data_IF_276592358220
#
_entry.id   IF_276592358220
#
_cell.length_a   1.000
_cell.length_b   1.000
_cell.length_c   1.000
_cell.angle_alpha   90.00
_cell.angle_beta   90.00
_cell.angle_gamma   90.00
#
_symmetry.space_group_name_H-M   'P 1'
#
loop_
_entity.id
_entity.type
_entity.pdbx_description
1 polymer ?
#
# COMPACT_ATOMS: atom_id res chain seq x y z
N UNK A 1 8.57 1.30 -69.81
CA UNK A 1 9.77 0.46 -69.39
C UNK A 1 9.25 0.76 -67.54
N UNK A 2 9.89 -0.71 -67.22
CA UNK A 2 10.06 -0.83 -65.23
C UNK A 2 8.83 -1.13 -64.91
N UNK A 3 8.82 -2.60 -64.79
CA UNK A 3 7.82 -3.31 -63.54
C UNK A 3 8.69 -2.91 -62.21
N UNK A 4 8.23 -3.35 -61.18
CA UNK A 4 8.39 -3.94 -60.39
C UNK A 4 7.60 -4.37 -59.18
N UNK A 5 7.32 -5.54 -58.57
CA UNK A 5 6.48 -6.10 -57.51
C UNK A 5 7.18 -5.78 -56.71
N UNK A 6 6.04 -5.14 -55.26
CA UNK A 6 6.95 -5.18 -53.77
C UNK A 6 5.57 -6.03 -52.97
N UNK A 7 5.70 -7.10 -53.19
CA UNK A 7 6.37 -8.09 -51.90
C UNK A 7 5.42 -7.85 -50.70
N UNK A 8 4.48 -8.90 -50.84
CA UNK A 8 3.73 -9.55 -49.20
C UNK A 8 4.46 -9.50 -48.49
N UNK A 9 4.69 -8.97 -47.10
CA UNK A 9 5.45 -8.89 -46.00
C UNK A 9 4.27 -10.00 -45.01
N UNK A 10 5.27 -11.34 -45.38
CA UNK A 10 4.77 -12.43 -44.19
C UNK A 10 4.41 -12.02 -42.83
N UNK A 11 3.76 -12.58 -42.16
CA UNK A 11 3.34 -12.58 -40.57
C UNK A 11 4.72 -13.15 -40.21
N UNK A 12 6.02 -12.64 -39.29
CA UNK A 12 6.54 -13.12 -38.40
C UNK A 12 6.24 -12.85 -36.89
N UNK A 13 5.27 -14.16 -36.39
CA UNK A 13 4.85 -14.60 -35.11
C UNK A 13 5.83 -14.95 -34.14
N UNK A 14 6.90 -14.43 -33.56
CA UNK A 14 7.78 -15.24 -32.67
C UNK A 14 7.63 -14.59 -31.76
N UNK A 15 6.86 -14.86 -30.75
CA UNK A 15 6.98 -14.35 -29.06
C UNK A 15 8.22 -15.47 -28.70
N UNK A 16 9.35 -14.43 -27.83
CA UNK A 16 9.62 -14.70 -26.58
C UNK A 16 10.07 -13.51 -25.71
N UNK A 17 9.38 -13.93 -25.40
CA UNK A 17 9.34 -13.17 -23.48
C UNK A 17 10.30 -14.01 -22.76
N UNK A 18 11.52 -13.41 -23.06
CA UNK A 18 12.34 -14.27 -21.68
C UNK A 18 12.17 -13.76 -20.25
N UNK A 19 11.54 -14.18 -19.32
CA UNK A 19 11.47 -14.20 -18.24
C UNK A 19 12.07 -14.68 -17.50
N UNK A 20 13.46 -13.40 -17.28
CA UNK A 20 14.45 -13.79 -16.56
C UNK A 20 13.89 -13.81 -14.96
N UNK A 21 13.40 -14.91 -14.16
CA UNK A 21 13.16 -14.39 -13.00
C UNK A 21 14.54 -14.87 -11.97
N UNK A 22 14.58 -13.42 -11.55
CA UNK A 22 15.97 -12.82 -10.82
C UNK A 22 15.44 -13.13 -9.41
N UNK A 23 16.39 -14.40 -8.84
CA UNK A 23 15.81 -14.97 -8.09
C UNK A 23 16.77 -13.94 -6.89
N UNK A 24 16.22 -13.43 -5.89
CA UNK A 24 16.99 -12.47 -4.40
C UNK A 24 17.78 -13.15 -3.94
N UNK A 25 19.32 -13.39 -4.51
CA UNK A 25 20.47 -14.30 -3.66
C UNK A 25 20.78 -12.80 -2.37
N UNK A 26 20.50 -13.34 -1.26
CA UNK A 26 21.44 -12.64 -0.12
C UNK A 26 22.46 -12.75 -0.05
N UNK A 27 22.93 -11.23 -0.64
CA UNK A 27 24.30 -11.43 -0.40
C UNK A 27 24.84 -9.72 0.58
N UNK A 28 25.58 -10.05 1.68
CA UNK A 28 26.13 -9.25 2.83
C UNK A 28 27.49 -7.73 1.91
N UNK A 29 27.26 -7.35 2.78
CA UNK A 29 27.64 -5.66 2.18
C UNK A 29 29.20 -5.97 2.36
N UNK A 30 30.16 -5.33 1.95
CA UNK A 30 30.29 -3.94 1.90
C UNK A 30 31.32 -2.83 0.67
N UNK A 31 30.98 -2.17 0.29
CA UNK A 31 31.95 -0.90 0.48
C UNK A 31 32.07 -0.11 -0.84
N UNK A 32 32.02 1.21 -0.61
CA UNK A 32 32.33 2.57 -1.60
C UNK A 32 32.89 2.37 -3.22
N UNK A 33 32.44 3.23 -3.63
CA UNK A 33 32.82 4.70 -3.60
C UNK A 33 32.26 5.63 -5.18
N UNK A 34 32.22 6.85 -5.35
CA UNK A 34 31.74 8.07 -5.86
C UNK A 34 31.42 8.14 -7.52
N UNK A 35 30.71 8.35 -8.18
CA UNK A 35 30.22 9.45 -8.53
C UNK A 35 29.40 9.97 -10.36
N UNK A 36 28.82 10.67 -9.91
CA UNK A 36 28.39 11.58 -10.79
C UNK A 36 27.58 11.12 -12.51
N UNK A 37 26.62 11.62 -12.59
CA UNK A 37 26.09 13.33 -12.83
C UNK A 37 24.51 12.88 -13.99
N UNK A 38 24.17 14.01 -13.66
CA UNK A 38 23.05 14.44 -14.65
C UNK A 38 21.81 14.79 -14.50
N UNK A 39 20.98 16.30 -13.66
CA UNK A 39 19.83 16.69 -14.57
C UNK A 39 18.67 15.87 -14.49
N UNK A 40 17.21 16.05 -13.91
CA UNK A 40 16.15 17.01 -14.92
C UNK A 40 15.10 16.81 -13.68
N UNK A 41 14.70 18.57 -13.06
CA UNK A 41 13.44 18.81 -12.77
C UNK A 41 12.57 18.75 -14.13
N UNK A 42 11.39 18.59 -14.09
CA UNK A 42 10.07 18.86 -12.99
C UNK A 42 8.90 18.37 -13.89
N UNK A 43 8.19 17.95 -12.64
CA UNK A 43 6.67 17.77 -12.93
C UNK A 43 5.96 16.11 -12.42
N UNK A 44 5.33 16.44 -11.49
CA UNK A 44 4.33 15.93 -10.74
C UNK A 44 4.42 14.05 -10.00
N UNK A 45 4.65 14.29 -9.13
CA UNK A 45 4.75 12.41 -8.54
C UNK A 45 3.32 12.65 -8.24
N UNK A 46 2.74 11.74 -9.32
CA UNK A 46 2.40 10.47 -9.68
C UNK A 46 2.25 9.87 -8.72
N UNK A 47 1.74 9.65 -7.26
CA UNK A 47 2.20 8.99 -5.99
C UNK A 47 1.88 7.54 -6.78
N UNK A 48 2.53 6.83 -6.91
CA UNK A 48 2.13 5.18 -7.43
C UNK A 48 1.13 4.71 -5.98
N UNK A 49 -0.08 4.58 -6.15
CA UNK A 49 -0.52 3.71 -5.04
C UNK A 49 0.11 2.35 -4.82
N UNK A 50 0.87 2.83 -3.22
CA UNK A 50 1.65 1.87 -3.09
C UNK A 50 0.53 0.82 -2.30
N UNK A 51 0.71 -0.29 -2.90
CA UNK A 51 0.57 -1.63 -3.09
C UNK A 51 0.17 -2.06 -1.24
N UNK A 52 -0.48 -1.92 -0.65
CA UNK A 52 -0.40 -2.13 1.16
C UNK A 52 0.28 -3.09 1.47
N UNK A 53 1.11 -2.93 2.32
CA UNK A 53 2.22 -4.03 2.39
C UNK A 53 1.34 -5.17 3.06
N UNK A 54 2.29 -5.95 3.21
CA UNK A 54 1.00 -7.78 3.78
C UNK A 54 1.35 -7.63 5.32
N UNK A 55 0.21 -7.66 6.03
CA UNK A 55 0.83 -8.88 7.30
C UNK A 55 1.65 -9.91 7.66
N UNK A 56 2.46 -10.15 8.84
CA UNK A 56 3.09 -10.94 8.59
C UNK A 56 1.85 -12.98 8.57
N UNK A 57 2.73 -13.26 8.18
CA UNK A 57 1.83 -14.84 7.21
C UNK A 57 1.20 -15.33 8.10
N UNK A 58 1.57 -15.71 9.83
CA UNK A 58 0.81 -15.92 10.89
C UNK A 58 0.25 -14.97 11.58
N UNK A 59 -0.19 -13.86 11.07
CA UNK A 59 -1.03 -12.58 12.13
C UNK A 59 -1.85 -13.49 11.86
N UNK A 60 -3.25 -12.61 12.96
CA UNK A 60 -4.42 -12.28 12.56
C UNK A 60 -5.21 -11.14 11.67
N UNK A 61 -3.98 -10.36 11.31
CA UNK A 61 -4.02 -9.28 10.50
C UNK A 61 -4.71 -9.53 9.40
N UNK A 62 -5.32 -8.74 8.53
CA UNK A 62 -5.87 -9.10 7.28
C UNK A 62 -5.83 -7.48 6.53
N UNK A 63 -5.28 -7.76 5.26
CA UNK A 63 -5.08 -6.63 4.62
C UNK A 63 -6.36 -6.05 3.83
N UNK A 64 -6.74 -4.48 3.89
CA UNK A 64 -8.26 -4.74 2.94
C UNK A 64 -7.85 -4.02 1.91
N UNK A 65 -8.04 -4.05 0.86
CA UNK A 65 -7.79 -4.04 -0.42
C UNK A 65 -9.34 -3.45 -0.85
N UNK A 66 -9.28 -2.29 -2.21
CA UNK A 66 -10.17 -1.57 -2.81
C UNK A 66 -11.05 -0.83 -1.81
N UNK A 67 -12.31 0.19 -2.19
CA UNK A 67 -13.08 0.73 -1.40
C UNK A 67 -13.77 0.62 -0.04
N UNK A 68 -13.44 1.56 0.84
CA UNK A 68 -13.10 1.07 2.22
C UNK A 68 -14.79 1.13 2.82
N UNK A 69 -15.40 1.94 1.65
CA UNK A 69 -17.09 2.30 2.03
C UNK A 69 -17.61 0.58 2.12
N UNK A 70 -17.28 -0.63 1.59
CA UNK A 70 -17.81 -1.56 1.29
C UNK A 70 -17.40 -2.39 2.72
N UNK A 71 -16.00 -2.46 2.96
CA UNK A 71 -15.60 -2.83 4.52
C UNK A 71 -16.76 -2.11 5.50
N UNK A 72 -16.76 -1.20 6.20
CA UNK A 72 -17.52 -0.38 6.84
C UNK A 72 -18.85 -0.31 6.61
N UNK A 73 -19.69 -0.95 5.69
CA UNK A 73 -20.94 -1.18 5.51
C UNK A 73 -21.56 -1.64 7.32
N UNK A 74 -21.01 -3.12 7.15
CA UNK A 74 -21.37 -4.04 7.71
C UNK A 74 -20.46 -4.22 9.04
N UNK A 75 -21.16 -3.78 10.04
CA UNK A 75 -20.82 -3.17 11.24
C UNK A 75 -20.42 -5.00 12.12
N UNK A 76 -19.04 -4.91 12.23
CA UNK A 76 -18.50 -6.84 12.30
C UNK A 76 -17.76 -6.62 14.05
N UNK A 77 -18.22 -5.67 14.98
CA UNK A 77 -17.06 -5.60 16.16
C UNK A 77 -15.42 -6.23 15.82
N UNK A 78 -14.95 -5.77 14.50
CA UNK A 78 -14.06 -6.12 14.94
C UNK A 78 -12.52 -5.20 14.56
N UNK A 79 -11.12 -4.93 15.30
CA UNK A 79 -10.50 -3.77 15.10
C UNK A 79 -9.61 -2.97 14.01
N UNK A 80 -9.25 -2.37 13.55
CA UNK A 80 -8.66 -2.09 12.64
C UNK A 80 -7.80 -1.12 12.76
N UNK A 81 -6.95 -1.12 12.02
CA UNK A 81 -5.80 0.13 11.71
C UNK A 81 -5.67 0.62 10.43
N UNK A 82 -5.35 2.12 10.42
CA UNK A 82 -5.56 2.91 8.96
C UNK A 82 -4.08 3.55 9.56
N UNK A 83 -3.16 3.41 8.09
CA UNK A 83 -1.70 4.13 7.95
C UNK A 83 -2.22 5.41 7.52
N UNK A 84 -2.45 6.57 7.78
CA UNK A 84 -3.22 8.05 7.53
C UNK A 84 -2.09 9.34 8.10
N UNK A 85 -2.39 10.17 6.71
CA UNK A 85 -2.08 11.88 7.35
C UNK A 85 -3.10 12.83 7.29
N UNK A 86 -3.10 13.64 8.27
CA UNK A 86 -4.15 14.44 7.83
C UNK A 86 -3.76 15.57 6.40
N UNK A 87 -4.97 15.53 5.80
CA UNK A 87 -4.56 16.57 4.62
C UNK A 87 -4.18 17.41 5.01
N UNK A 88 -4.91 18.38 5.87
CA UNK A 88 -4.48 19.93 5.73
C UNK A 88 -3.25 20.31 6.36
N UNK A 89 -2.85 19.88 7.49
CA UNK A 89 -1.81 20.05 8.95
C UNK A 89 -0.99 19.20 8.72
N UNK A 90 -0.88 17.88 8.89
CA UNK A 90 0.52 16.89 8.94
C UNK A 90 0.81 16.08 7.63
N UNK A 91 2.27 16.37 7.33
CA UNK A 91 2.88 15.75 6.51
C UNK A 91 3.27 14.12 7.16
N UNK A 92 2.96 14.12 8.15
CA UNK A 92 3.71 12.74 8.74
C UNK A 92 2.37 12.08 8.90
N UNK A 93 2.78 10.69 8.96
CA UNK A 93 1.69 9.15 8.65
C UNK A 93 2.09 9.23 10.22
N UNK A 94 0.87 8.67 10.50
CA UNK A 94 0.05 7.85 12.18
C UNK A 94 -0.17 6.85 11.62
N UNK A 95 -0.76 5.99 12.63
CA UNK A 95 -1.75 5.15 12.98
C UNK A 95 -3.21 5.40 13.90
N UNK A 96 -4.15 5.48 12.65
CA UNK A 96 -5.19 4.92 13.88
C UNK A 96 -5.85 3.93 14.32
N UNK A 97 -5.57 3.91 15.40
CA UNK A 97 -6.87 2.25 15.65
C UNK A 97 -8.48 2.54 16.31
N UNK A 98 -9.30 1.71 15.95
CA UNK A 98 -10.38 1.75 16.02
C UNK A 98 -11.24 0.91 16.15
N UNK A 99 -12.37 0.73 16.59
CA UNK A 99 -13.29 -0.93 16.32
C UNK A 99 -14.16 -0.39 15.62
N UNK A 100 -14.61 -1.53 14.95
CA UNK A 100 -15.79 -0.90 13.22
C UNK A 100 -17.26 -0.53 13.93
N UNK A 101 -17.81 -1.08 15.39
CA UNK A 101 -18.98 -0.19 16.05
C UNK A 101 -18.88 0.91 16.46
N UNK A 102 -17.35 1.56 16.47
CA UNK A 102 -17.21 2.86 16.63
C UNK A 102 -17.36 3.95 15.59
N UNK A 103 -17.22 3.26 14.16
CA UNK A 103 -17.53 4.31 13.08
C UNK A 103 -18.95 4.95 12.94
N UNK A 104 -20.05 4.96 13.27
CA UNK A 104 -21.03 6.14 13.74
C UNK A 104 -20.35 7.25 13.34
N UNK A 105 -19.40 7.01 14.71
CA UNK A 105 -18.83 8.54 15.06
C UNK A 105 -17.25 9.04 14.95
N UNK A 106 -16.81 7.84 14.40
CA UNK A 106 -15.22 7.69 13.67
C UNK A 106 -15.36 8.25 12.30
N UNK A 107 -15.99 8.04 11.20
CA UNK A 107 -15.89 8.10 9.85
C UNK A 107 -16.96 9.10 9.13
N UNK A 108 -16.98 10.05 9.04
CA UNK A 108 -18.38 10.96 8.40
C UNK A 108 -18.12 10.38 6.54
N UNK A 109 -17.61 11.16 5.67
CA UNK A 109 -17.79 11.02 4.49
C UNK A 109 -16.49 9.61 3.63
N UNK A 110 -16.06 8.83 3.17
CA UNK A 110 -15.42 8.13 2.64
C UNK A 110 -15.69 8.07 1.55
N UNK A 111 -14.40 8.59 0.65
CA UNK A 111 -14.06 9.04 -0.67
C UNK A 111 -12.84 8.45 -1.47
N UNK A 112 -12.43 7.99 -1.98
CA UNK A 112 -11.73 7.10 -2.67
C UNK A 112 -10.97 6.71 -1.35
N UNK A 113 -9.84 7.27 -0.83
CA UNK A 113 -8.79 6.93 -0.14
C UNK A 113 -8.53 7.81 1.40
N UNK A 114 -9.50 8.94 0.85
CA UNK A 114 -10.31 9.74 1.98
C UNK A 114 -10.95 9.27 3.22
N UNK A 115 -10.86 9.71 4.43
CA UNK A 115 -11.76 9.78 5.80
C UNK A 115 -11.61 10.47 6.76
N UNK A 116 -13.03 10.97 7.01
CA UNK A 116 -13.00 12.31 7.89
C UNK A 116 -13.47 11.10 9.82
N UNK A 117 -12.77 12.13 10.23
CA UNK A 117 -12.82 11.46 11.62
C UNK A 117 -12.42 12.76 12.74
N UNK A 118 -13.74 12.60 13.13
CA UNK A 118 -13.95 13.99 14.42
C UNK A 118 -13.90 15.15 13.63
N UNK A 119 -14.36 15.39 12.20
CA UNK A 119 -14.09 16.87 11.51
C UNK A 119 -12.78 16.66 10.92
N UNK A 120 -11.81 15.92 11.14
CA UNK A 120 -10.46 15.97 10.33
C UNK A 120 -10.56 14.67 9.17
N UNK A 121 -10.05 15.11 8.11
CA UNK A 121 -10.26 14.55 6.86
C UNK A 121 -8.04 13.92 7.33
N UNK A 122 -8.43 12.68 6.81
CA UNK A 122 -7.31 11.80 5.96
C UNK A 122 -6.94 11.15 5.10
N UNK A 123 -5.77 11.41 4.95
CA UNK A 123 -5.57 10.83 3.67
C UNK A 123 -5.01 9.23 3.96
N UNK A 124 -5.38 8.05 3.81
CA UNK A 124 -5.33 7.01 4.15
C UNK A 124 -4.37 6.57 2.93
N UNK A 125 -3.24 5.67 3.64
CA UNK A 125 -2.61 4.46 2.79
C UNK A 125 -2.74 3.15 2.68
N UNK A 126 -3.31 3.01 4.03
CA UNK A 126 -3.00 1.54 4.12
C UNK A 126 -4.49 1.08 5.15
N UNK A 127 -4.94 0.30 4.87
CA UNK A 127 -5.98 -0.18 5.61
C UNK A 127 -5.96 -1.89 6.00
N UNK A 128 -6.50 -2.04 7.46
CA UNK A 128 -5.94 -3.57 8.20
C UNK A 128 -7.16 -3.68 9.24
N UNK A 129 -7.63 -4.87 8.81
CA UNK A 129 -8.76 -5.69 10.22
C UNK A 129 -8.03 -6.79 10.31
N UNK A 130 -8.33 -6.50 11.78
CA UNK A 130 -7.82 -7.72 13.32
C UNK A 130 -9.25 -8.85 13.14
N UNK A 131 -8.96 -9.86 12.42
CA UNK A 131 -9.59 -11.19 12.78
C UNK A 131 -9.54 -12.11 14.01
N UNK A 132 -8.33 -11.37 15.02
CA UNK A 132 -7.83 -12.37 15.94
C UNK A 132 -9.10 -12.12 17.37
N UNK A 133 -8.94 -12.89 18.23
CA UNK A 133 -9.66 -12.53 19.75
C UNK A 133 -8.76 -11.19 20.07
N UNK A 134 -9.74 -9.98 21.37
CA UNK A 134 -9.02 -9.72 21.90
C UNK A 134 -8.69 -8.06 20.96
N UNK A 135 -8.41 -6.89 21.89
CA UNK A 135 -7.46 -6.08 21.15
C UNK A 135 -6.29 -6.37 21.07
N UNK A 136 -5.78 -6.01 19.27
CA UNK A 136 -4.78 -5.87 19.21
C UNK A 136 -4.03 -4.88 19.91
N UNK A 137 -2.66 -5.06 20.07
CA UNK A 137 -1.37 -4.25 19.54
C UNK A 137 -1.13 -3.45 18.49
N UNK A 138 -1.04 -1.93 18.51
CA UNK A 138 -0.66 -1.44 17.54
C UNK A 138 0.56 -1.57 16.90
N UNK A 139 0.41 -1.63 15.68
CA UNK A 139 2.31 -1.73 15.41
C UNK A 139 2.50 -0.11 15.38
N UNK A 140 3.83 -0.12 14.79
CA UNK A 140 4.58 0.74 14.39
C UNK A 140 4.74 0.67 13.21
N UNK A 141 5.27 2.95 12.66
CA UNK A 141 4.76 3.38 11.40
C UNK A 141 6.14 3.91 11.16
N UNK A 142 6.51 3.97 10.17
CA UNK A 142 7.32 4.69 9.35
C UNK A 142 6.63 6.75 9.27
N UNK A 143 6.82 7.12 9.56
CA UNK A 143 5.98 8.39 10.01
C UNK A 143 6.12 9.29 8.75
N UNK A 144 7.11 9.20 7.70
CA UNK A 144 7.41 9.90 6.44
C UNK A 144 7.09 8.85 5.55
N UNK A 145 6.89 7.78 5.59
CA UNK A 145 6.30 6.38 4.06
C UNK A 145 4.79 6.37 4.58
N UNK A 146 4.35 5.94 5.75
CA UNK A 146 3.31 5.39 5.98
C UNK A 146 3.00 3.98 6.11
N UNK A 147 4.91 3.80 5.96
CA UNK A 147 4.69 1.82 6.17
C UNK A 147 4.67 1.08 7.10
N UNK A 148 4.25 0.33 7.64
CA UNK A 148 4.18 -0.32 9.00
C UNK A 148 5.61 -1.16 9.08
N UNK A 149 6.63 -0.66 9.94
CA UNK A 149 7.80 -0.88 10.01
C UNK A 149 7.88 -2.15 11.21
N UNK A 150 6.91 -2.00 12.00
CA UNK A 150 6.93 -3.27 12.88
C UNK A 150 5.46 -3.95 13.56
N UNK A 151 5.49 -4.88 12.91
CA UNK A 151 4.14 -5.55 13.19
C UNK A 151 4.15 -6.34 14.44
N UNK A 152 3.49 -5.89 15.60
CA UNK A 152 3.57 -6.02 17.38
C UNK A 152 3.34 -7.56 17.40
N UNK A 153 3.95 -8.89 17.39
CA UNK A 153 3.43 -9.76 17.63
C UNK A 153 2.62 -10.39 18.67
N UNK A 154 1.50 -10.92 18.48
CA UNK A 154 0.45 -11.28 19.53
C UNK A 154 0.09 -12.72 19.27
N UNK A 155 0.19 -13.59 20.11
CA UNK A 155 0.44 -14.82 20.46
C UNK A 155 -1.45 -15.06 21.03
N UNK A 156 -1.73 -15.34 19.57
CA UNK A 156 -3.45 -15.24 19.41
C UNK A 156 -3.77 -16.97 20.88
N UNK A 157 -4.21 -16.29 21.04
CA UNK A 157 -4.80 -17.33 22.42
C UNK A 157 -6.02 -18.63 21.57
N UNK A 158 -5.10 -19.49 21.47
CA UNK A 158 -6.28 -20.88 20.76
C UNK A 158 -6.97 -20.84 21.42
#
# INVERSE_FOLDING_TARGET
MKKWLSIIGAIGLTITSTTTLISCEKSEKPNNNNNNNNNNEENKPTIPASQPQQPPKNSNWKTINGTFNNEFKTRNNKFYIISAKEQREDKTWKIIKFKNDDINNLFGNVWNNGVKIKDIWYIVNSLYRWDGDGEPETPTIDKNTGEITDWKEQKGTK
#
